data_IF_751218504878
#
_entry.id   IF_751218504878
#
_cell.length_a   1.000
_cell.length_b   1.000
_cell.length_c   1.000
_cell.angle_alpha   90.00
_cell.angle_beta   90.00
_cell.angle_gamma   90.00
#
_symmetry.space_group_name_H-M   'P 1'
#
loop_
_entity.id
_entity.type
_entity.pdbx_description
1 polymer ?
#
# COMPACT_ATOMS: atom_id res chain seq x y z
N UNK A 1 61.20 -37.47 10.24
CA UNK A 1 59.77 -38.13 10.75
C UNK A 1 59.00 -37.06 11.41
N UNK A 2 57.95 -37.08 11.11
CA UNK A 2 56.63 -35.85 11.33
C UNK A 2 56.80 -35.23 12.51
N UNK A 3 56.44 -33.95 11.85
CA UNK A 3 55.30 -33.01 12.45
C UNK A 3 54.78 -31.58 11.72
N UNK A 4 54.22 -32.44 10.42
CA UNK A 4 52.79 -31.97 9.64
C UNK A 4 51.39 -31.72 10.20
N UNK A 5 51.47 -31.20 11.63
CA UNK A 5 49.96 -31.19 12.29
C UNK A 5 49.16 -29.71 12.76
N UNK A 6 50.07 -28.33 12.67
CA UNK A 6 49.93 -27.75 13.55
C UNK A 6 48.97 -26.46 13.00
N UNK A 7 49.09 -26.50 11.39
CA UNK A 7 48.39 -25.45 10.20
C UNK A 7 46.82 -25.90 10.47
N UNK A 8 46.41 -26.83 10.21
CA UNK A 8 45.11 -27.19 9.93
C UNK A 8 44.07 -26.68 10.67
N UNK A 9 43.46 -25.96 11.91
CA UNK A 9 42.65 -25.92 13.06
C UNK A 9 41.65 -24.66 13.03
N UNK A 10 42.44 -23.63 11.87
CA UNK A 10 41.89 -22.14 12.33
C UNK A 10 41.14 -21.61 11.16
N UNK A 11 41.38 -22.29 10.06
CA UNK A 11 40.64 -21.97 8.49
C UNK A 11 39.14 -22.74 7.83
N UNK A 12 38.83 -23.37 9.02
CA UNK A 12 37.68 -24.16 8.78
C UNK A 12 36.67 -24.03 9.59
N UNK A 13 36.56 -23.01 10.37
CA UNK A 13 35.62 -22.74 11.50
C UNK A 13 35.21 -21.15 10.79
N UNK A 14 35.74 -20.49 9.94
CA UNK A 14 34.92 -19.56 9.36
C UNK A 14 34.29 -19.80 8.21
N UNK A 15 33.99 -20.81 7.77
CA UNK A 15 33.47 -21.77 6.14
C UNK A 15 31.90 -21.59 7.14
N UNK A 16 31.46 -22.54 8.37
CA UNK A 16 30.62 -22.87 8.90
C UNK A 16 29.43 -22.35 9.34
N UNK A 17 30.12 -20.99 9.84
CA UNK A 17 28.81 -19.50 10.56
C UNK A 17 28.08 -19.54 9.47
N UNK A 18 28.52 -18.99 8.16
CA UNK A 18 27.99 -19.04 6.83
C UNK A 18 26.19 -19.80 6.48
N UNK A 19 25.86 -20.38 6.34
CA UNK A 19 24.88 -21.59 6.10
C UNK A 19 23.74 -21.26 7.19
N UNK A 20 23.45 -21.59 8.51
CA UNK A 20 22.70 -21.26 9.06
C UNK A 20 22.12 -19.70 9.31
N UNK A 21 23.12 -18.91 8.79
CA UNK A 21 22.87 -17.60 9.04
C UNK A 21 21.75 -17.37 7.82
N UNK A 22 22.39 -17.95 6.36
CA UNK A 22 21.46 -17.94 5.11
C UNK A 22 20.38 -18.35 5.76
N UNK A 23 20.17 -19.73 5.89
CA UNK A 23 18.97 -20.69 6.41
C UNK A 23 17.93 -19.48 7.33
N UNK A 24 18.34 -18.95 8.45
CA UNK A 24 17.59 -18.20 8.79
C UNK A 24 17.16 -17.00 8.34
N UNK A 25 17.55 -16.02 7.42
CA UNK A 25 17.00 -15.11 6.76
C UNK A 25 15.85 -15.81 6.07
N UNK A 26 16.01 -16.38 5.02
CA UNK A 26 15.13 -17.36 3.77
C UNK A 26 13.99 -17.54 4.83
N UNK A 27 14.36 -18.04 6.14
CA UNK A 27 12.48 -18.94 6.72
C UNK A 27 12.14 -16.80 7.54
N UNK A 28 12.68 -16.19 7.54
CA UNK A 28 12.38 -14.92 8.10
C UNK A 28 11.51 -14.26 7.04
N UNK A 29 12.06 -14.30 5.93
CA UNK A 29 11.46 -13.58 4.91
C UNK A 29 10.04 -14.33 4.32
N UNK A 30 10.21 -15.41 4.04
CA UNK A 30 8.92 -16.44 4.21
C UNK A 30 8.16 -15.73 4.72
N UNK A 31 8.35 -16.11 5.81
CA UNK A 31 7.14 -15.81 7.40
C UNK A 31 6.51 -14.79 7.06
N UNK A 32 7.64 -13.62 6.69
CA UNK A 32 7.06 -11.94 6.67
C UNK A 32 5.88 -11.72 5.05
N UNK A 33 6.85 -12.61 4.40
CA UNK A 33 5.51 -12.07 3.31
C UNK A 33 4.41 -13.19 3.32
N UNK A 34 4.22 -14.21 4.08
CA UNK A 34 3.03 -14.94 4.31
C UNK A 34 2.37 -14.14 5.02
N UNK A 35 2.77 -13.47 6.31
CA UNK A 35 2.20 -12.26 6.87
C UNK A 35 1.34 -11.04 6.26
N UNK A 36 2.15 -10.90 5.70
CA UNK A 36 1.92 -9.85 4.66
C UNK A 36 0.42 -9.99 3.71
N UNK A 37 0.65 -11.31 3.62
CA UNK A 37 -0.47 -11.81 2.38
C UNK A 37 -1.94 -12.01 3.00
N UNK A 38 -1.30 -12.40 4.75
CA UNK A 38 -2.65 -12.71 5.10
C UNK A 38 -3.69 -11.46 5.10
N UNK A 39 -2.37 -10.34 6.31
CA UNK A 39 -3.11 -9.34 6.57
C UNK A 39 -3.64 -8.40 5.36
N UNK A 40 -3.40 -8.36 3.62
CA UNK A 40 -3.97 -8.08 3.09
C UNK A 40 -4.81 -8.68 2.56
N UNK A 41 -4.95 -9.80 2.65
CA UNK A 41 -6.40 -10.67 2.37
C UNK A 41 -7.60 -10.62 3.41
N UNK A 42 -6.97 -9.95 5.19
CA UNK A 42 -8.19 -9.92 5.67
C UNK A 42 -8.57 -7.87 5.75
N UNK A 43 -7.72 -7.17 5.13
CA UNK A 43 -8.06 -5.86 4.59
C UNK A 43 -9.23 -6.07 3.62
N UNK A 44 -9.03 -6.64 2.52
CA UNK A 44 -9.73 -6.59 1.17
C UNK A 44 -10.90 -7.38 1.51
N UNK A 45 -11.16 -8.61 2.73
CA UNK A 45 -12.34 -9.16 2.62
C UNK A 45 -13.25 -8.11 3.44
N UNK A 46 -12.40 -7.22 4.54
CA UNK A 46 -13.06 -5.87 5.27
C UNK A 46 -13.68 -5.00 4.40
N UNK A 47 -12.64 -4.75 3.16
CA UNK A 47 -12.77 -4.04 2.52
C UNK A 47 -14.32 -4.27 1.43
N UNK A 48 -14.54 -5.69 1.25
CA UNK A 48 -15.66 -5.96 0.59
C UNK A 48 -16.83 -6.16 1.28
N UNK A 49 -16.62 -6.27 2.42
CA UNK A 49 -18.17 -5.98 3.25
C UNK A 49 -19.00 -4.96 3.52
N UNK A 50 -17.71 -4.14 3.88
CA UNK A 50 -18.07 -2.55 3.43
C UNK A 50 -18.57 -2.38 1.89
N UNK A 51 -18.50 -2.46 1.38
CA UNK A 51 -18.09 -2.01 -0.36
C UNK A 51 -19.95 -2.50 -0.61
N UNK A 52 -20.21 -4.07 -0.21
CA UNK A 52 -21.11 -4.37 -0.42
C UNK A 52 -22.60 -3.76 0.37
N UNK A 53 -22.16 -3.18 1.78
CA UNK A 53 -23.18 -3.07 2.82
C UNK A 53 -23.76 -1.47 2.31
N UNK A 54 -22.63 -0.70 1.94
CA UNK A 54 -22.49 0.75 1.98
C UNK A 54 -22.66 1.18 0.71
N UNK A 55 -21.48 1.00 0.29
CA UNK A 55 -21.60 2.00 -1.29
C UNK A 55 -21.34 1.07 -2.75
N UNK A 56 -22.39 -0.12 -2.73
CA UNK A 56 -22.21 -1.36 -4.20
C UNK A 56 -21.42 -0.41 -5.87
N UNK A 57 -22.41 0.95 -5.44
CA UNK A 57 -22.43 1.25 -6.61
C UNK A 57 -20.91 2.14 -7.35
N UNK A 58 -20.03 2.48 -6.07
CA UNK A 58 -18.95 3.14 -5.81
C UNK A 58 -18.11 2.28 -6.95
N UNK A 59 -17.32 2.95 -8.23
CA UNK A 59 -16.39 2.31 -8.98
C UNK A 59 -15.19 2.56 -7.74
N UNK A 60 -14.19 1.21 -8.29
CA UNK A 60 -12.91 0.70 -7.98
C UNK A 60 -11.65 1.08 -9.07
N UNK A 61 -10.71 1.76 -8.63
CA UNK A 61 -9.89 1.65 -9.59
C UNK A 61 -8.24 0.46 -8.57
N UNK A 62 -7.47 0.46 -10.01
CA UNK A 62 -6.44 -0.44 -9.52
C UNK A 62 -5.20 0.16 -9.79
N UNK A 63 -4.57 0.12 -8.57
CA UNK A 63 -3.24 1.39 -8.78
C UNK A 63 -2.19 1.34 -9.99
N UNK A 64 -2.40 0.16 -10.36
CA UNK A 64 -1.60 0.03 -12.19
C UNK A 64 -2.91 0.59 -13.28
N UNK A 65 -3.89 1.06 -12.79
CA UNK A 65 -4.72 2.35 -13.25
C UNK A 65 -4.18 3.83 -12.99
N UNK A 66 -4.27 3.53 -11.59
CA UNK A 66 -3.87 5.03 -11.34
C UNK A 66 -2.46 5.49 -11.25
N UNK A 67 -1.88 5.00 -11.70
CA UNK A 67 -0.52 4.77 -12.07
C UNK A 67 -0.40 5.37 -13.85
N UNK A 68 -1.02 4.74 -14.55
CA UNK A 68 -1.05 4.86 -16.04
C UNK A 68 -1.79 6.23 -16.07
N UNK A 69 -3.27 6.61 -15.34
CA UNK A 69 -3.33 8.04 -15.15
C UNK A 69 -2.80 8.91 -14.43
N UNK A 70 -1.59 8.96 -13.83
CA UNK A 70 -0.97 9.73 -13.22
C UNK A 70 0.07 10.15 -14.29
N UNK A 71 0.59 9.17 -15.01
CA UNK A 71 1.71 9.44 -16.15
C UNK A 71 1.12 10.46 -17.38
N UNK A 72 -0.29 10.82 -17.39
CA UNK A 72 -0.91 11.35 -18.34
C UNK A 72 -1.76 12.75 -17.64
N UNK A 73 -1.09 13.23 -16.38
CA UNK A 73 -1.13 14.09 -15.44
C UNK A 73 -3.32 14.41 -15.76
N UNK A 74 -3.96 12.76 -15.52
CA UNK A 74 -5.16 13.09 -15.79
C UNK A 74 -6.05 12.94 -14.74
N UNK A 75 -5.07 12.80 -13.71
CA UNK A 75 -6.27 12.40 -12.35
C UNK A 75 -5.89 13.95 -11.10
N UNK A 76 -7.09 13.79 -10.25
CA UNK A 76 -6.37 14.35 -9.07
C UNK A 76 -7.11 13.31 -8.10
N UNK A 77 -5.71 13.22 -7.30
CA UNK A 77 -5.94 12.40 -5.94
C UNK A 77 -6.37 12.96 -4.84
N UNK A 78 -7.45 12.97 -3.87
CA UNK A 78 -7.86 13.88 -2.90
C UNK A 78 -8.15 12.45 -1.70
N UNK A 79 -7.06 12.85 -0.32
CA UNK A 79 -7.38 12.43 0.09
C UNK A 79 -8.31 12.80 1.48
N UNK A 80 -8.85 11.55 2.50
CA UNK A 80 -10.45 11.75 3.39
C UNK A 80 -10.19 11.14 4.45
N UNK A 81 -9.04 11.28 4.99
CA UNK A 81 -8.22 10.36 6.07
C UNK A 81 -8.44 11.95 6.99
N UNK A 82 -8.14 11.64 8.27
CA UNK A 82 -8.36 12.66 9.24
C UNK A 82 -6.84 13.07 9.22
N UNK A 83 -6.43 14.97 9.82
CA UNK A 83 -5.71 15.46 9.84
C UNK A 83 -4.22 14.75 10.24
N UNK A 84 -4.70 14.09 11.29
CA UNK A 84 -3.50 13.34 12.18
C UNK A 84 -3.02 11.88 11.39
N UNK A 85 -3.69 11.06 10.58
CA UNK A 85 -2.92 10.66 9.82
C UNK A 85 -2.67 11.13 8.57
N UNK A 86 -2.49 12.13 7.87
CA UNK A 86 -2.30 12.81 7.13
C UNK A 86 -0.51 13.55 7.26
N UNK A 87 -0.70 13.91 8.31
CA UNK A 87 0.61 13.93 9.57
C UNK A 87 1.42 12.90 9.48
N UNK A 88 1.11 12.04 9.39
CA UNK A 88 2.36 11.06 9.30
C UNK A 88 2.87 11.13 7.90
N UNK A 89 2.40 11.09 6.89
CA UNK A 89 2.61 10.60 5.54
C UNK A 89 0.78 10.84 4.55
N UNK A 90 1.41 11.71 3.35
CA UNK A 90 0.78 11.73 2.23
C UNK A 90 1.09 11.07 1.12
N UNK A 91 0.31 11.00 -0.04
CA UNK A 91 0.57 10.42 -1.28
C UNK A 91 0.79 11.63 -1.90
N UNK A 92 2.48 11.80 -2.95
CA UNK A 92 2.53 12.71 -3.37
C UNK A 92 1.38 13.35 -4.42
N UNK A 93 1.78 15.00 -4.12
CA UNK A 93 -0.12 15.44 -5.27
C UNK A 93 -1.02 15.47 -4.89
N UNK A 94 -1.39 14.70 -3.53
CA UNK A 94 -2.52 14.91 -2.75
C UNK A 94 -3.30 15.76 -2.57
N UNK A 95 -4.85 15.79 -2.79
CA UNK A 95 -5.08 16.91 -1.90
C UNK A 95 -6.36 16.81 -1.15
N UNK A 96 -6.87 17.77 0.00
CA UNK A 96 -7.66 17.30 1.27
C UNK A 96 -8.90 17.37 0.42
N UNK A 97 -9.85 16.10 0.67
CA UNK A 97 -11.06 16.59 1.06
C UNK A 97 -11.53 18.09 0.67
N UNK A 98 -11.59 19.20 1.65
CA UNK A 98 -11.55 20.61 1.36
C UNK A 98 -11.58 21.48 0.50
N UNK A 99 -10.08 21.18 -0.12
CA UNK A 99 -9.75 21.72 -1.09
C UNK A 99 -9.79 21.22 -2.15
N UNK A 100 -10.36 20.18 -2.19
CA UNK A 100 -10.94 19.95 -3.54
C UNK A 100 -12.64 20.41 -3.79
N UNK A 101 -13.34 20.36 -2.30
CA UNK A 101 -14.74 21.25 -2.40
C UNK A 101 -14.45 22.05 -2.64
N UNK A 102 -13.43 23.11 -1.99
CA UNK A 102 -13.34 24.43 -2.74
C UNK A 102 -13.26 25.14 -4.17
N UNK A 103 -12.48 23.68 -4.81
CA UNK A 103 -11.73 24.35 -6.32
C UNK A 103 -12.56 22.86 -7.40
N UNK A 104 -13.54 22.60 -7.14
CA UNK A 104 -14.26 21.31 -7.73
C UNK A 104 -14.15 21.61 -9.06
N UNK A 105 -14.52 23.00 -9.31
CA UNK A 105 -14.36 23.16 -11.04
C UNK A 105 -13.19 23.65 -12.01
N UNK A 106 -11.83 23.41 -10.86
CA UNK A 106 -10.83 23.04 -11.72
C UNK A 106 -10.66 21.47 -12.09
N UNK A 107 -11.54 20.60 -11.73
CA UNK A 107 -10.87 19.06 -12.00
C UNK A 107 -12.11 18.73 -12.75
N UNK A 108 -13.21 19.42 -13.77
CA UNK A 108 -14.11 18.83 -13.81
C UNK A 108 -13.59 17.75 -14.94
N UNK A 109 -12.61 18.30 -15.92
CA UNK A 109 -11.97 17.05 -16.62
C UNK A 109 -11.07 16.07 -16.44
N UNK A 110 -11.05 15.85 -15.07
CA UNK A 110 -10.37 15.13 -14.36
C UNK A 110 -10.59 13.95 -13.81
N UNK A 111 -10.30 12.92 -14.13
CA UNK A 111 -10.34 11.63 -12.87
C UNK A 111 -10.46 11.96 -11.58
N UNK A 112 -11.20 11.88 -10.42
CA UNK A 112 -11.18 12.49 -9.36
C UNK A 112 -11.37 10.89 -8.65
N UNK A 113 -9.58 10.52 -7.81
CA UNK A 113 -9.78 9.31 -7.34
C UNK A 113 -9.22 9.64 -5.99
N UNK A 114 -10.11 9.07 -5.27
CA UNK A 114 -10.48 9.05 -3.54
C UNK A 114 -9.90 8.08 -2.99
N UNK A 115 -9.23 8.30 -2.14
CA UNK A 115 -9.08 7.50 -0.98
C UNK A 115 -8.61 7.58 0.60
N UNK A 116 -8.64 6.77 0.99
CA UNK A 116 -8.46 6.34 2.62
C UNK A 116 -7.48 5.39 3.07
N UNK A 117 -7.44 4.74 4.07
CA UNK A 117 -6.50 3.55 4.69
C UNK A 117 -7.02 2.47 3.99
N UNK A 118 -8.11 2.55 3.84
CA UNK A 118 -8.58 0.86 3.30
C UNK A 118 -10.27 1.31 2.77
N UNK A 119 -10.39 1.57 1.85
CA UNK A 119 -11.55 2.14 1.22
C UNK A 119 -13.16 2.86 1.42
N UNK A 120 -12.79 2.53 2.91
CA UNK A 120 -14.59 2.75 3.77
C UNK A 120 -14.94 4.58 3.34
N UNK A 121 -13.81 5.18 4.05
CA UNK A 121 -14.81 6.50 4.03
C UNK A 121 -14.30 7.13 2.62
N UNK A 122 -13.40 6.82 1.83
CA UNK A 122 -13.48 7.00 0.09
C UNK A 122 -14.51 6.60 -0.18
N UNK A 123 -14.87 5.62 -0.51
CA UNK A 123 -16.46 4.92 -0.83
C UNK A 123 -17.85 5.68 -0.34
N UNK A 124 -17.42 5.89 0.90
CA UNK A 124 -18.90 6.96 1.36
C UNK A 124 -18.65 8.25 0.75
N UNK A 125 -17.20 8.83 0.58
CA UNK A 125 -17.47 9.80 -0.33
C UNK A 125 -17.78 9.90 -1.79
N UNK A 126 -17.35 8.83 -2.21
CA UNK A 126 -17.99 8.66 -3.82
C UNK A 126 -19.42 8.43 -3.87
N UNK A 127 -20.23 7.66 -2.75
CA UNK A 127 -21.68 8.00 -3.11
C UNK A 127 -22.32 9.13 -2.57
N UNK A 128 -21.46 9.93 -1.77
CA UNK A 128 -22.12 11.17 -1.49
C UNK A 128 -21.68 12.14 -2.49
N UNK A 129 -20.75 11.91 -3.73
CA UNK A 129 -20.72 13.22 -4.60
C UNK A 129 -21.12 12.57 -5.93
N UNK A 130 -21.45 11.37 -6.20
CA UNK A 130 -21.90 11.08 -6.96
C UNK A 130 -23.96 11.22 -7.00
N UNK A 131 -24.03 11.39 -6.04
CA UNK A 131 -25.42 11.83 -6.23
C UNK A 131 -25.30 13.23 -6.32
N UNK A 132 -24.58 14.23 -6.45
CA UNK A 132 -24.21 15.29 -6.75
C UNK A 132 -23.89 15.69 -8.28
N UNK A 133 -24.11 14.64 -8.76
CA UNK A 133 -23.22 14.31 -10.09
C UNK A 133 -22.05 14.35 -10.62
N UNK A 134 -21.32 14.51 -9.70
CA UNK A 134 -19.81 14.47 -10.40
C UNK A 134 -19.58 12.51 -10.84
#
# INVERSE_FOLDING_TARGET
>A
MTLTKARMRIALLLLIVVPEVVLGTQTALAEGLTQQRARQAQILELYTAYRQADFPSAPDISVAELLKLQQRETVVLVDVREPREVAVSIIPEAISRDRYEQRRAEFRDRTVVIYCTIGYRSGLYVKQIRREGI
#
